data_IF_639513559231
#
_entry.id   IF_639513559231
#
_cell.length_a   1.000
_cell.length_b   1.000
_cell.length_c   1.000
_cell.angle_alpha   90.00
_cell.angle_beta   90.00
_cell.angle_gamma   90.00
#
_symmetry.space_group_name_H-M   'P 1'
#
loop_
_entity.id
_entity.type
_entity.pdbx_description
1 polymer ?
#
# COMPACT_ATOMS: atom_id res chain seq x y z
N UNK A 1 -19.28 1.53 -2.42
CA UNK A 1 -18.11 1.55 -2.68
C UNK A 1 -17.76 3.23 -2.43
N UNK A 2 -17.70 4.02 -1.52
CA UNK A 2 -17.64 5.48 -1.33
C UNK A 2 -16.47 6.09 -1.96
N UNK A 3 -16.59 7.23 -2.65
CA UNK A 3 -15.59 7.90 -3.28
C UNK A 3 -14.53 7.72 -2.67
N UNK A 4 -13.28 7.57 -3.40
CA UNK A 4 -11.81 7.98 -2.48
C UNK A 4 -10.97 8.64 -3.77
N UNK A 5 -9.77 9.51 -2.95
CA UNK A 5 -9.28 9.77 -3.99
C UNK A 5 -7.91 9.03 -4.06
N UNK A 6 -6.91 8.58 -5.11
CA UNK A 6 -6.15 7.81 -5.49
C UNK A 6 -5.18 8.47 -5.15
N UNK A 7 -4.06 8.15 -4.86
CA UNK A 7 -2.28 8.59 -5.01
C UNK A 7 -1.74 7.71 -5.66
N UNK A 8 -0.81 7.97 -6.50
CA UNK A 8 0.79 7.05 -6.81
C UNK A 8 1.44 7.93 -6.21
N UNK A 9 2.04 6.95 -4.97
CA UNK A 9 3.71 7.26 -4.10
C UNK A 9 4.43 7.46 -5.29
N UNK A 10 5.69 8.13 -4.82
CA UNK A 10 6.57 8.54 -5.36
C UNK A 10 8.15 7.93 -4.65
N UNK A 11 7.66 7.97 -3.53
CA UNK A 11 8.95 7.03 -2.51
C UNK A 11 7.90 6.46 -1.40
N UNK A 12 8.84 5.65 -0.64
CA UNK A 12 8.25 4.84 0.34
C UNK A 12 7.94 6.01 1.97
N UNK A 13 8.91 7.34 1.70
CA UNK A 13 8.80 8.25 2.75
C UNK A 13 7.54 8.73 2.46
N UNK A 14 7.16 9.11 0.98
CA UNK A 14 5.97 10.08 1.04
C UNK A 14 4.60 9.20 1.45
N UNK A 15 4.39 7.57 0.62
CA UNK A 15 3.49 6.98 1.16
C UNK A 15 3.12 7.09 2.86
N UNK A 16 4.23 7.04 3.65
CA UNK A 16 4.26 7.10 5.12
C UNK A 16 4.14 7.89 5.46
N UNK A 17 4.61 9.29 5.18
CA UNK A 17 4.32 11.15 5.07
C UNK A 17 2.61 11.05 4.63
N UNK A 18 2.49 10.40 3.92
CA UNK A 18 0.65 11.04 3.47
C UNK A 18 0.04 9.90 4.24
N UNK A 19 -0.05 8.63 4.81
CA UNK A 19 -0.61 7.99 5.41
C UNK A 19 -0.74 8.64 7.05
N UNK A 20 0.29 8.96 7.65
CA UNK A 20 0.70 9.91 8.65
C UNK A 20 -0.21 11.07 8.85
N UNK A 21 -0.61 11.51 7.37
CA UNK A 21 -1.08 13.02 7.81
C UNK A 21 -2.67 13.30 7.36
N UNK A 22 -2.98 11.49 7.25
CA UNK A 22 -4.38 11.40 6.83
C UNK A 22 -5.15 9.82 7.44
N UNK A 23 -5.62 9.55 8.89
CA UNK A 23 -5.97 8.78 9.31
C UNK A 23 -7.02 7.30 8.54
N UNK A 24 -7.59 8.41 7.74
CA UNK A 24 -8.82 7.47 6.82
C UNK A 24 -7.84 6.66 5.68
N UNK A 25 -6.88 7.08 5.32
CA UNK A 25 -5.88 6.75 4.40
C UNK A 25 -5.28 5.58 4.41
N UNK A 26 -5.78 4.14 3.14
CA UNK A 26 -5.20 3.52 3.55
C UNK A 26 -4.07 2.92 1.87
N UNK A 27 -2.94 1.92 2.65
CA UNK A 27 -2.51 1.54 1.66
C UNK A 27 -2.65 0.47 0.85
N UNK A 28 -2.67 0.85 -0.83
CA UNK A 28 -3.50 -0.56 -2.17
C UNK A 28 -2.10 -0.96 -2.21
N UNK A 29 -2.06 -2.49 -2.50
CA UNK A 29 -1.08 -3.15 -3.52
C UNK A 29 -1.96 -4.11 -4.46
N UNK A 30 -2.07 -5.21 -4.77
CA UNK A 30 -3.12 -5.66 -5.09
C UNK A 30 -4.19 -5.43 -5.36
N UNK A 31 -4.90 -5.17 -3.95
CA UNK A 31 -6.50 -4.54 -3.50
C UNK A 31 -7.31 -5.81 -3.88
N UNK A 32 -6.68 -6.96 -4.22
CA UNK A 32 -7.34 -8.56 -4.28
C UNK A 32 -8.71 -9.09 -2.69
N UNK A 33 -8.00 -8.47 -1.83
CA UNK A 33 -8.61 -8.01 -0.58
C UNK A 33 -9.64 -6.60 -0.43
N UNK A 34 -8.38 -5.81 -0.36
CA UNK A 34 -9.09 -4.49 0.70
C UNK A 34 -10.19 -3.71 -0.43
N UNK A 35 -10.17 -4.31 -2.19
CA UNK A 35 -11.70 -3.86 -2.98
C UNK A 35 -12.43 -4.57 -2.78
N UNK A 36 -12.53 -6.04 -2.62
CA UNK A 36 -13.62 -6.71 -1.98
C UNK A 36 -14.47 -6.03 -0.58
N UNK A 37 -13.71 -5.71 0.15
CA UNK A 37 -14.25 -5.28 1.24
C UNK A 37 -14.63 -3.66 1.25
N UNK A 38 -14.29 -2.52 0.64
CA UNK A 38 -14.86 -1.34 0.05
C UNK A 38 -15.91 -1.55 -0.59
N UNK A 39 -16.50 -3.04 -1.62
CA UNK A 39 -17.43 -3.20 -2.48
C UNK A 39 -19.19 -3.30 -0.99
N UNK A 40 -18.27 -3.88 0.20
CA UNK A 40 -19.55 -4.09 0.91
C UNK A 40 -19.34 -3.00 2.22
N UNK A 41 -18.79 -1.91 1.82
CA UNK A 41 -18.77 -0.93 2.74
C UNK A 41 -18.12 -1.28 4.01
N UNK A 42 -17.19 -2.23 4.53
CA UNK A 42 -16.76 -2.49 5.65
C UNK A 42 -15.27 -2.08 5.55
N UNK A 43 -14.52 -1.75 4.60
CA UNK A 43 -13.48 -0.67 4.69
C UNK A 43 -14.12 0.43 4.09
N UNK A 44 -13.68 1.60 4.56
CA UNK A 44 -14.39 3.15 3.91
C UNK A 44 -13.32 3.90 3.58
N UNK A 45 -11.33 3.93 2.96
CA UNK A 45 -11.06 4.33 2.96
C UNK A 45 -11.69 5.70 2.52
N UNK A 46 -10.94 6.92 2.67
CA UNK A 46 -11.51 8.40 1.80
C UNK A 46 -9.77 8.89 0.88
N UNK A 47 -8.79 8.35 1.11
CA UNK A 47 -7.63 8.00 -0.04
C UNK A 47 -7.18 6.50 0.32
N UNK A 48 -6.59 6.36 -0.88
CA UNK A 48 -5.96 5.25 -1.16
C UNK A 48 -4.50 5.65 -1.81
N UNK A 49 -3.18 4.83 -1.13
CA UNK A 49 -2.08 5.21 -1.56
C UNK A 49 -1.62 3.62 -2.32
N UNK A 50 -1.21 3.98 -3.48
CA UNK A 50 -1.04 3.06 -4.07
C UNK A 50 0.66 2.74 -3.54
N UNK A 51 0.90 1.62 -3.27
CA UNK A 51 2.49 1.79 -2.83
C UNK A 51 3.21 0.43 -4.13
N UNK A 52 2.36 0.32 -5.30
CA UNK A 52 3.03 -0.18 -5.90
C UNK A 52 3.92 0.37 -7.22
N UNK A 53 5.06 -0.02 -7.40
CA UNK A 53 6.52 0.55 -7.78
C UNK A 53 7.32 1.34 -7.06
N UNK A 54 7.25 0.99 -5.75
CA UNK A 54 8.49 1.70 -4.76
C UNK A 54 9.46 0.65 -4.55
N UNK A 55 9.84 -0.18 -5.78
CA UNK A 55 10.94 -1.03 -5.41
C UNK A 55 10.58 -1.81 -4.00
N UNK A 56 9.58 -2.43 -3.49
CA UNK A 56 9.27 -3.40 -2.81
C UNK A 56 8.92 -4.51 -3.00
N UNK A 57 9.39 -4.69 -4.24
CA UNK A 57 8.34 -6.05 -5.15
C UNK A 57 10.03 -7.28 -5.28
N UNK A 58 11.27 -6.79 -4.98
CA UNK A 58 12.39 -8.09 -4.81
C UNK A 58 12.75 -8.89 -3.61
N UNK A 59 12.92 -10.13 -4.15
CA UNK A 59 13.63 -10.84 -3.68
C UNK A 59 15.17 -10.98 -3.42
N UNK A 60 15.60 -10.60 -1.98
CA UNK A 60 17.42 -10.58 -2.09
C UNK A 60 17.67 -11.34 -0.77
N UNK A 61 19.01 -11.78 -1.21
CA UNK A 61 19.65 -12.49 -0.17
C UNK A 61 20.39 -11.64 1.26
N UNK A 62 20.06 -12.15 1.92
CA UNK A 62 20.86 -10.94 3.36
C UNK A 62 22.51 -11.03 3.98
N UNK A 63 22.80 -10.45 4.56
CA UNK A 63 24.27 -10.11 4.79
C UNK A 63 24.59 -11.71 5.53
N UNK A 64 23.38 -11.99 6.38
CA UNK A 64 23.59 -12.78 7.33
C UNK A 64 23.34 -14.50 6.85
N UNK A 65 23.13 -14.68 5.66
CA UNK A 65 22.61 -15.99 4.95
C UNK A 65 20.81 -16.46 5.28
N UNK A 66 20.31 -15.32 5.30
CA UNK A 66 18.60 -15.16 5.38
C UNK A 66 17.89 -14.75 3.76
N UNK A 67 17.15 -14.44 3.57
CA UNK A 67 16.51 -14.14 2.60
C UNK A 67 15.53 -13.11 3.15
N UNK A 68 15.52 -11.59 2.35
CA UNK A 68 14.69 -10.46 2.41
C UNK A 68 13.15 -10.51 1.37
N UNK A 69 12.40 -10.62 1.59
CA UNK A 69 10.96 -10.33 0.65
C UNK A 69 10.70 -9.18 0.65
N UNK A 70 10.50 -8.22 -0.29
CA UNK A 70 9.79 -7.24 -0.37
C UNK A 70 8.33 -7.28 0.00
N UNK A 71 7.89 -6.38 0.17
CA UNK A 71 5.75 -6.61 0.90
C UNK A 71 5.46 -6.67 -0.64
N UNK A 72 5.90 -6.50 -1.58
CA UNK A 72 4.82 -6.27 -3.15
C UNK A 72 5.43 -7.27 -4.48
N UNK A 73 5.96 -8.57 -3.59
CA UNK A 73 6.39 -9.81 -4.19
C UNK A 73 5.45 -10.38 -4.72
#
# INVERSE_FOLDING_TARGET
MRAFTYERASSVEAAVGTAASNPQAKFIAGGTNLLDLMKLEIEIPTHLIDVNGLGLDRIEETADGGLRIGALV
#
